data_IF_371326199488
#
_entry.id   IF_371326199488
#
_cell.length_a   1.000
_cell.length_b   1.000
_cell.length_c   1.000
_cell.angle_alpha   90.00
_cell.angle_beta   90.00
_cell.angle_gamma   90.00
#
_symmetry.space_group_name_H-M   'P 1'
#
loop_
_entity.id
_entity.type
_entity.pdbx_description
1 polymer ?
#
# COMPACT_ATOMS: atom_id res chain seq x y z
N UNK A 1 47.15 -17.22 -8.19
CA UNK A 1 46.56 -15.50 -9.24
C UNK A 1 45.54 -15.84 -8.92
N UNK A 2 44.30 -14.70 -7.99
CA UNK A 2 42.85 -14.65 -8.08
C UNK A 2 42.29 -13.96 -9.15
N UNK A 3 41.46 -14.43 -10.33
CA UNK A 3 40.81 -14.05 -11.05
C UNK A 3 39.37 -13.20 -10.21
N UNK A 4 39.09 -12.25 -10.33
CA UNK A 4 38.58 -11.49 -10.05
C UNK A 4 36.78 -11.64 -10.28
N UNK A 5 35.84 -12.17 -9.54
CA UNK A 5 34.53 -12.30 -9.18
C UNK A 5 33.77 -10.89 -9.09
N UNK A 6 33.99 -9.72 -9.71
CA UNK A 6 33.01 -8.88 -9.67
C UNK A 6 32.18 -8.22 -10.60
N UNK A 7 31.51 -8.82 -11.49
CA UNK A 7 31.51 -8.77 -12.40
C UNK A 7 30.13 -9.89 -13.32
N UNK A 8 29.24 -9.69 -12.09
CA UNK A 8 27.48 -9.94 -12.29
C UNK A 8 27.10 -9.12 -11.44
N UNK A 9 26.58 -7.92 -12.48
CA UNK A 9 25.55 -7.68 -13.05
C UNK A 9 24.58 -7.13 -11.75
N UNK A 10 24.41 -6.10 -11.46
CA UNK A 10 23.52 -5.03 -11.20
C UNK A 10 21.82 -5.28 -11.51
N UNK A 11 21.69 -6.13 -10.80
CA UNK A 11 20.16 -6.00 -11.92
C UNK A 11 19.29 -4.99 -11.13
N UNK A 12 19.23 -4.39 -12.56
CA UNK A 12 18.65 -3.28 -12.60
C UNK A 12 16.73 -3.42 -12.25
N UNK A 13 16.59 -3.16 -11.28
CA UNK A 13 15.39 -3.42 -10.16
C UNK A 13 14.23 -2.06 -11.34
N UNK A 14 14.32 -3.42 -12.16
CA UNK A 14 12.86 -2.73 -13.17
C UNK A 14 11.51 -2.65 -12.40
N UNK A 15 11.41 -1.58 -11.80
CA UNK A 15 9.70 -1.04 -11.13
C UNK A 15 9.05 -1.74 -12.10
N UNK A 16 8.11 -2.60 -12.14
CA UNK A 16 7.25 -2.98 -12.79
C UNK A 16 6.02 -2.00 -12.56
N UNK A 17 6.28 -0.46 -12.67
CA UNK A 17 4.89 -0.06 -12.90
C UNK A 17 3.64 -0.06 -13.38
N UNK A 18 2.81 -0.39 -12.68
CA UNK A 18 1.66 -1.00 -13.29
C UNK A 18 1.31 0.33 -14.03
N UNK A 19 0.63 0.13 -15.23
CA UNK A 19 0.22 0.82 -16.63
C UNK A 19 -0.92 1.89 -16.38
N UNK A 20 -1.27 1.18 -15.25
CA UNK A 20 -2.86 1.86 -14.83
C UNK A 20 -2.51 3.25 -13.32
N UNK A 21 -1.40 2.49 -12.49
CA UNK A 21 -0.90 3.53 -11.68
C UNK A 21 -0.39 5.08 -11.82
N UNK A 22 0.47 4.78 -13.31
CA UNK A 22 1.58 5.62 -14.07
C UNK A 22 0.59 6.41 -14.54
N UNK A 23 -0.45 6.09 -15.34
CA UNK A 23 -1.16 7.13 -16.25
C UNK A 23 -2.83 7.60 -15.53
N UNK A 24 -3.96 6.39 -15.05
CA UNK A 24 -4.77 6.92 -14.47
C UNK A 24 -4.64 7.46 -13.25
N UNK A 25 -4.23 6.60 -12.22
CA UNK A 25 -3.88 7.17 -10.87
C UNK A 25 -2.92 7.78 -10.21
N UNK A 26 -1.67 8.62 -11.67
CA UNK A 26 -1.14 9.69 -11.14
C UNK A 26 -1.85 11.03 -11.61
N UNK A 27 -3.12 11.17 -12.23
CA UNK A 27 -4.08 12.26 -12.48
C UNK A 27 -3.90 13.33 -11.27
N UNK A 28 -3.93 14.56 -10.93
CA UNK A 28 -3.92 15.91 -9.87
C UNK A 28 -5.70 15.03 -9.98
N UNK A 29 -5.97 15.49 -8.56
CA UNK A 29 -7.25 15.35 -7.97
C UNK A 29 -8.44 15.87 -8.95
N UNK A 30 -8.55 17.17 -9.15
CA UNK A 30 -9.25 17.92 -9.80
C UNK A 30 -9.69 16.95 -11.59
N UNK A 31 -8.60 16.56 -12.34
CA UNK A 31 -8.16 16.26 -13.58
C UNK A 31 -9.13 14.91 -13.26
N UNK A 32 -8.63 14.01 -12.15
CA UNK A 32 -9.27 12.65 -12.31
C UNK A 32 -10.43 12.84 -11.98
N UNK A 33 -11.02 13.94 -10.78
CA UNK A 33 -12.13 13.75 -10.74
C UNK A 33 -13.08 14.42 -12.01
N UNK A 34 -12.81 15.43 -12.70
CA UNK A 34 -13.55 15.99 -14.45
C UNK A 34 -13.24 14.53 -15.11
N UNK A 35 -12.38 13.85 -14.87
CA UNK A 35 -12.30 12.43 -16.32
C UNK A 35 -13.85 11.43 -15.65
N UNK A 36 -13.48 11.25 -14.29
CA UNK A 36 -14.69 10.40 -13.86
C UNK A 36 -16.37 10.85 -14.08
N UNK A 37 -16.28 11.60 -13.90
CA UNK A 37 -17.69 12.82 -14.47
C UNK A 37 -18.06 13.02 -15.67
N UNK A 38 -17.01 12.92 -16.51
CA UNK A 38 -17.28 12.26 -18.04
C UNK A 38 -17.63 11.59 -18.34
N UNK A 39 -16.59 10.26 -17.99
CA UNK A 39 -17.14 8.82 -17.64
C UNK A 39 -18.82 8.32 -17.15
N UNK A 40 -18.90 8.91 -16.27
CA UNK A 40 -20.11 8.96 -15.57
C UNK A 40 -21.06 9.10 -16.27
N UNK A 41 -21.42 10.29 -17.29
CA UNK A 41 -22.12 11.30 -17.80
C UNK A 41 -21.91 10.12 -19.22
N UNK A 42 -20.72 9.46 -20.10
CA UNK A 42 -21.22 8.76 -21.29
C UNK A 42 -21.98 7.64 -21.05
N UNK A 43 -21.54 7.18 -19.85
CA UNK A 43 -22.39 5.71 -19.05
C UNK A 43 -24.31 6.04 -19.09
N UNK A 44 -24.75 7.47 -19.03
CA UNK A 44 -25.96 7.39 -18.80
C UNK A 44 -26.73 7.49 -20.42
N UNK A 45 -25.84 6.95 -21.24
CA UNK A 45 -26.70 7.26 -22.84
C UNK A 45 -27.27 5.89 -22.96
N UNK A 46 -28.59 5.77 -23.66
CA UNK A 46 -29.31 5.06 -23.85
C UNK A 46 -30.04 4.07 -23.04
N UNK A 47 -29.78 4.80 -21.34
CA UNK A 47 -30.19 3.88 -20.43
C UNK A 47 -31.54 4.62 -20.25
N UNK A 48 -32.36 4.07 -19.63
CA UNK A 48 -34.36 4.28 -19.00
C UNK A 48 -33.27 4.57 -17.20
N UNK A 49 -34.34 5.40 -16.61
CA UNK A 49 -34.18 6.00 -15.50
C UNK A 49 -34.02 5.12 -14.40
N UNK A 50 -34.79 3.64 -14.41
CA UNK A 50 -34.23 2.60 -13.47
C UNK A 50 -33.12 1.83 -13.40
N UNK A 51 -32.45 1.86 -15.00
CA UNK A 51 -31.46 1.10 -15.42
C UNK A 51 -30.06 2.10 -14.92
N UNK A 52 -30.24 3.76 -14.95
CA UNK A 52 -29.53 4.58 -14.36
C UNK A 52 -29.31 4.08 -12.77
N UNK A 53 -30.42 4.44 -12.19
CA UNK A 53 -29.96 4.47 -10.87
C UNK A 53 -29.54 2.73 -10.12
N UNK A 54 -30.21 1.44 -10.95
CA UNK A 54 -29.58 0.50 -11.01
C UNK A 54 -27.97 0.48 -11.09
N UNK A 55 -27.49 1.03 -12.09
CA UNK A 55 -26.34 0.88 -12.67
C UNK A 55 -25.20 2.23 -11.58
N UNK A 56 -25.95 3.47 -11.13
CA UNK A 56 -25.34 3.71 -10.25
C UNK A 56 -25.28 3.25 -8.95
N UNK A 57 -26.04 2.65 -8.75
CA UNK A 57 -25.80 1.69 -6.99
C UNK A 57 -25.31 0.56 -7.10
N UNK A 58 -24.83 -0.28 -8.61
CA UNK A 58 -24.26 -0.89 -8.36
C UNK A 58 -23.07 -0.51 -8.80
N UNK A 59 -22.64 0.61 -9.31
CA UNK A 59 -20.81 1.32 -9.14
C UNK A 59 -20.65 1.55 -8.32
N UNK A 60 -21.23 2.55 -7.05
CA UNK A 60 -21.18 3.19 -5.77
C UNK A 60 -20.92 1.98 -4.74
N UNK A 61 -21.30 0.52 -4.77
CA UNK A 61 -21.78 -0.29 -3.91
C UNK A 61 -20.07 -0.84 -4.41
N UNK A 62 -19.67 -1.21 -5.55
CA UNK A 62 -18.50 -2.16 -6.11
C UNK A 62 -17.30 -0.77 -5.38
N UNK A 63 -17.80 0.35 -5.53
CA UNK A 63 -16.53 1.33 -4.87
C UNK A 63 -16.15 1.48 -3.40
N UNK A 64 -17.73 0.82 -2.05
CA UNK A 64 -17.61 1.07 -0.93
C UNK A 64 -16.75 0.24 -0.17
N UNK A 65 -17.26 -1.45 -1.28
CA UNK A 65 -16.29 -2.51 -1.45
C UNK A 65 -15.39 -2.13 -1.28
N UNK A 66 -14.63 -1.69 -2.31
CA UNK A 66 -12.92 -1.26 -2.46
C UNK A 66 -12.41 -0.93 -1.17
N UNK A 67 -12.72 -0.22 -0.98
CA UNK A 67 -12.66 1.05 0.09
C UNK A 67 -12.56 0.73 1.76
N UNK A 68 -13.64 -0.29 1.84
CA UNK A 68 -13.63 -0.63 3.23
C UNK A 68 -12.71 -2.21 3.22
N UNK A 69 -12.74 -2.47 2.25
CA UNK A 69 -11.85 -3.86 1.86
C UNK A 69 -10.10 -3.63 2.39
N UNK A 70 -9.65 -2.53 1.66
CA UNK A 70 -8.56 -1.97 1.92
C UNK A 70 -8.09 -1.28 3.41
N UNK A 71 -9.25 -0.39 3.90
CA UNK A 71 -9.57 0.08 5.15
C UNK A 71 -9.25 -1.42 6.57
N UNK A 72 -9.71 -2.21 6.30
CA UNK A 72 -9.77 -3.73 6.86
C UNK A 72 -8.51 -4.09 6.85
N UNK A 73 -8.00 -4.20 5.53
CA UNK A 73 -6.21 -4.14 5.21
C UNK A 73 -4.85 -3.02 6.09
N UNK A 74 -5.61 -1.93 6.04
CA UNK A 74 -4.83 -1.10 7.07
C UNK A 74 -4.74 -1.45 8.35
N UNK A 75 -6.15 -1.49 8.83
CA UNK A 75 -6.46 -1.71 10.09
C UNK A 75 -5.69 -3.32 10.87
N UNK A 76 -5.90 -4.13 10.06
CA UNK A 76 -5.08 -5.25 10.34
C UNK A 76 -2.92 -5.17 10.47
N UNK A 77 -2.78 -4.07 9.48
CA UNK A 77 -1.39 -3.84 9.12
C UNK A 77 -0.60 -3.39 10.48
N UNK A 78 -1.64 -2.25 11.07
CA UNK A 78 -1.51 -1.36 12.38
C UNK A 78 -1.10 -2.15 13.16
N UNK A 79 -2.05 -3.41 13.87
CA UNK A 79 -1.96 -4.17 14.92
C UNK A 79 -0.68 -4.60 14.53
N UNK A 80 -0.31 -5.37 13.46
CA UNK A 80 0.74 -6.41 12.95
C UNK A 80 2.59 -5.26 13.43
N UNK A 81 2.27 -4.10 12.97
CA UNK A 81 3.31 -3.30 13.12
C UNK A 81 3.89 -2.92 15.29
N UNK A 82 1.94 -2.90 15.47
CA UNK A 82 2.45 -2.94 16.58
C UNK A 82 3.59 -3.85 17.48
N UNK A 83 2.97 -5.42 17.00
CA UNK A 83 3.87 -6.36 17.31
C UNK A 83 5.21 -6.22 17.59
N UNK A 84 5.37 -6.17 15.87
CA UNK A 84 7.15 -6.19 15.69
C UNK A 84 7.61 -5.25 16.66
N UNK A 85 7.14 -3.45 17.36
CA UNK A 85 7.59 -2.52 17.48
C UNK A 85 7.88 -3.25 19.16
N UNK A 86 6.71 -4.09 19.87
CA UNK A 86 6.67 -4.91 21.05
C UNK A 86 7.99 -6.36 21.27
N UNK A 87 8.39 -6.45 19.97
CA UNK A 87 9.46 -7.25 20.06
C UNK A 87 10.72 -6.58 19.87
N UNK A 88 10.27 -5.19 19.34
CA UNK A 88 12.33 -4.40 19.52
C UNK A 88 12.29 -3.51 20.49
N UNK A 89 10.99 -3.59 21.49
CA UNK A 89 11.30 -2.94 22.93
C UNK A 89 12.10 -4.15 23.63
N UNK A 90 11.13 -5.48 23.78
CA UNK A 90 11.71 -6.37 24.18
C UNK A 90 13.37 -6.93 23.94
N UNK A 91 14.09 -7.25 22.99
CA UNK A 91 14.87 -7.28 22.80
C UNK A 91 16.13 -5.75 23.25
N UNK A 92 15.54 -4.62 23.38
CA UNK A 92 16.44 -3.66 23.41
C UNK A 92 16.27 -3.77 25.21
N UNK A 93 15.18 -4.69 25.90
CA UNK A 93 15.59 -4.13 27.34
C UNK A 93 16.23 -5.63 27.51
N UNK A 94 16.31 -6.48 26.88
CA UNK A 94 17.43 -7.66 26.82
C UNK A 94 18.98 -7.36 27.09
N UNK A 95 19.48 -6.49 25.72
CA UNK A 95 20.61 -5.87 25.52
C UNK A 95 21.27 -4.66 26.85
N UNK A 96 20.45 -3.92 27.44
CA UNK A 96 20.43 -3.24 28.56
C UNK A 96 21.05 -3.79 29.55
N UNK A 97 20.07 -4.86 29.68
CA UNK A 97 20.35 -5.26 31.09
C UNK A 97 21.38 -6.44 30.63
N UNK A 98 22.10 -7.18 29.95
CA UNK A 98 23.26 -7.93 29.52
C UNK A 98 24.65 -6.70 29.85
N UNK A 99 24.45 -5.60 28.99
CA UNK A 99 25.34 -4.87 29.14
C UNK A 99 25.38 -4.23 30.53
N UNK A 100 24.64 -4.30 31.24
CA UNK A 100 24.82 -3.42 33.09
C UNK A 100 25.03 -4.45 33.58
N UNK A 101 25.04 -5.96 33.17
CA UNK A 101 25.75 -6.79 33.99
C UNK A 101 27.13 -7.46 33.86
N UNK A 102 27.48 -6.95 32.57
CA UNK A 102 28.78 -6.44 31.96
C UNK A 102 29.34 -5.77 32.94
N UNK A 103 28.95 -4.50 33.10
CA UNK A 103 29.35 -3.43 33.23
C UNK A 103 29.61 -3.91 35.26
N UNK A 104 28.57 -4.23 35.80
CA UNK A 104 28.91 -4.91 37.41
C UNK A 104 30.02 -5.69 37.72
N UNK A 105 30.06 -7.07 36.50
CA UNK A 105 31.03 -7.91 36.47
C UNK A 105 32.53 -7.65 36.76
N UNK A 106 32.73 -6.07 36.00
CA UNK A 106 34.37 -5.69 35.50
C UNK A 106 34.57 -4.67 36.79
N UNK A 107 33.24 -4.57 38.00
CA UNK A 107 33.74 -3.74 38.81
C UNK A 107 34.30 -4.67 40.15
#
# INVERSE_FOLDING_TARGET
MSENLNDEKNKKNKSCVNPIESCLLSLPPKQFTLLSTIFGLILLDDLSINQKNALGNFIVSVGQTMLTAAAQEQSLQSDSENDQICEDIDDLKKQITLLKKELNSRK
#
